data_IF_087818313403
#
_entry.id   IF_087818313403
#
_cell.length_a   1.000
_cell.length_b   1.000
_cell.length_c   1.000
_cell.angle_alpha   90.00
_cell.angle_beta   90.00
_cell.angle_gamma   90.00
#
_symmetry.space_group_name_H-M   'P 1'
#
loop_
_entity.id
_entity.type
_entity.pdbx_description
1 polymer ?
#
# COMPACT_ATOMS: atom_id res chain seq x y z
N UNK A 1 8.76 29.46 -26.70
CA UNK A 1 8.10 30.20 -25.28
C UNK A 1 6.81 28.85 -24.53
N UNK A 2 7.93 28.39 -23.62
CA UNK A 2 6.89 26.98 -22.63
C UNK A 2 5.37 27.29 -21.85
N UNK A 3 5.03 26.99 -22.46
CA UNK A 3 3.31 27.06 -21.63
C UNK A 3 3.17 25.46 -20.34
N UNK A 4 2.45 25.66 -19.87
CA UNK A 4 2.23 24.81 -19.33
C UNK A 4 0.88 25.01 -19.05
N UNK A 5 -0.38 23.78 -19.08
CA UNK A 5 -1.72 23.48 -18.76
C UNK A 5 -1.45 22.75 -16.74
N UNK A 6 -2.35 23.78 -16.28
CA UNK A 6 -1.91 23.40 -15.11
C UNK A 6 -4.02 23.35 -14.51
N UNK A 7 -3.80 22.68 -13.52
CA UNK A 7 -5.26 22.29 -12.54
C UNK A 7 -5.12 22.77 -11.39
N UNK A 8 -5.94 23.94 -11.05
CA UNK A 8 -5.71 24.85 -9.79
C UNK A 8 -6.52 23.51 -8.72
N UNK A 9 -5.61 23.74 -7.56
CA UNK A 9 -5.96 23.08 -6.48
C UNK A 9 -7.07 23.61 -5.55
N UNK A 10 -8.65 23.58 -6.31
CA UNK A 10 -9.93 24.14 -6.20
C UNK A 10 -10.66 23.43 -6.22
N UNK A 11 -11.33 22.85 -5.48
CA UNK A 11 -12.18 22.00 -5.56
C UNK A 11 -13.77 22.45 -6.06
N UNK A 12 -14.19 22.84 -7.22
CA UNK A 12 -15.43 23.79 -8.04
C UNK A 12 -15.36 23.27 -9.44
N UNK A 13 -16.83 22.35 -9.52
CA UNK A 13 -16.82 22.10 -11.23
C UNK A 13 -16.70 23.00 -12.15
N UNK A 14 -16.65 24.19 -12.23
CA UNK A 14 -16.79 25.54 -12.76
C UNK A 14 -15.33 25.88 -12.82
N UNK A 15 -14.40 25.36 -12.30
CA UNK A 15 -12.94 25.45 -12.34
C UNK A 15 -12.25 24.25 -12.91
N UNK A 16 -13.16 23.10 -12.80
CA UNK A 16 -12.50 21.36 -12.96
C UNK A 16 -12.32 21.73 -14.86
N UNK A 17 -11.20 22.27 -15.05
CA UNK A 17 -10.23 22.91 -16.41
C UNK A 17 -9.09 23.32 -16.01
N UNK A 18 -7.94 22.60 -17.27
CA UNK A 18 -7.05 23.17 -16.88
C UNK A 18 -6.91 24.80 -17.66
N UNK A 19 -6.40 25.81 -17.15
CA UNK A 19 -5.35 26.99 -17.01
C UNK A 19 -3.95 27.33 -17.55
N UNK A 20 -3.80 27.63 -18.88
CA UNK A 20 -2.43 27.34 -18.96
C UNK A 20 -1.40 28.98 -18.97
N UNK A 21 -0.53 28.54 -18.09
CA UNK A 21 0.24 29.98 -17.68
C UNK A 21 1.98 29.69 -18.64
N UNK A 22 2.41 30.60 -18.59
CA UNK A 22 3.43 30.56 -19.26
C UNK A 22 4.83 30.43 -18.30
N UNK A 23 5.84 29.48 -18.49
CA UNK A 23 6.80 28.91 -17.59
C UNK A 23 8.17 30.28 -18.32
N UNK A 24 8.86 30.43 -16.93
CA UNK A 24 9.74 31.65 -17.58
C UNK A 24 10.35 30.57 -17.65
N UNK A 25 12.18 31.39 -18.07
CA UNK A 25 13.01 30.80 -19.02
C UNK A 25 13.74 29.59 -17.89
N UNK A 26 13.98 30.19 -16.36
CA UNK A 26 14.60 29.39 -15.44
C UNK A 26 13.99 28.57 -14.98
N UNK A 27 12.43 27.91 -15.17
CA UNK A 27 11.93 26.74 -15.13
C UNK A 27 11.63 25.93 -15.74
N UNK A 28 12.36 25.95 -16.92
CA UNK A 28 11.98 25.67 -18.37
C UNK A 28 12.43 24.08 -18.44
N UNK A 29 13.65 24.02 -17.89
CA UNK A 29 14.10 22.84 -18.02
C UNK A 29 13.92 21.82 -16.63
N UNK A 30 13.13 22.35 -16.02
CA UNK A 30 13.19 21.65 -14.54
C UNK A 30 11.62 21.49 -14.30
N UNK A 31 10.22 22.44 -15.17
CA UNK A 31 9.33 22.33 -15.35
C UNK A 31 8.69 20.37 -15.81
N UNK A 32 8.16 19.77 -14.72
CA UNK A 32 7.49 18.74 -15.90
C UNK A 32 5.91 18.04 -15.39
N UNK A 33 5.27 17.62 -16.68
CA UNK A 33 3.92 17.09 -16.33
C UNK A 33 4.04 16.19 -15.07
N UNK A 34 2.99 16.66 -13.90
CA UNK A 34 3.14 15.82 -12.67
C UNK A 34 3.94 16.88 -11.74
N UNK A 35 4.22 18.11 -11.94
CA UNK A 35 5.06 18.53 -10.64
C UNK A 35 3.84 19.07 -10.02
N UNK A 36 3.70 19.57 -9.05
CA UNK A 36 2.62 20.75 -8.33
C UNK A 36 4.23 22.36 -8.19
N UNK A 37 3.18 23.14 -8.76
CA UNK A 37 3.72 24.46 -8.53
C UNK A 37 2.86 25.72 -8.12
N UNK A 38 3.96 26.21 -7.86
CA UNK A 38 2.79 27.95 -7.55
C UNK A 38 2.68 28.93 -8.62
N UNK A 39 1.01 29.05 -8.70
CA UNK A 39 0.72 30.22 -9.64
C UNK A 39 -0.34 31.37 -9.08
N UNK A 40 -0.45 32.26 -9.84
CA UNK A 40 -1.38 33.51 -9.27
C UNK A 40 -2.39 33.56 -10.07
N UNK A 41 -3.89 33.15 -9.34
CA UNK A 41 -4.92 32.91 -9.62
C UNK A 41 -6.02 33.62 -9.50
N UNK A 42 -7.26 34.19 -9.90
CA UNK A 42 -8.15 34.53 -9.90
C UNK A 42 -7.62 36.55 -9.98
N UNK A 43 -8.71 37.55 -9.87
CA UNK A 43 -8.74 38.81 -10.09
C UNK A 43 -7.42 39.38 -9.41
N UNK A 44 -7.35 38.86 -7.71
CA UNK A 44 -6.13 39.45 -6.72
C UNK A 44 -4.65 38.70 -7.16
N UNK A 45 -4.82 38.08 -8.01
CA UNK A 45 -3.23 36.86 -8.16
C UNK A 45 -2.98 36.64 -6.94
N UNK A 46 -3.66 36.18 -6.35
CA UNK A 46 -3.56 35.36 -5.18
C UNK A 46 -2.52 34.11 -5.58
N UNK A 47 -1.61 33.37 -4.64
CA UNK A 47 -0.48 32.55 -4.95
C UNK A 47 -1.60 31.15 -4.68
N UNK A 48 -1.48 29.97 -5.60
CA UNK A 48 -2.06 28.99 -5.48
C UNK A 48 -1.54 27.82 -5.64
N UNK A 49 -1.63 26.42 -5.26
CA UNK A 49 -1.26 25.55 -5.47
C UNK A 49 -1.74 25.17 -7.41
N UNK A 50 -0.94 24.33 -7.92
CA UNK A 50 -1.91 23.87 -9.01
C UNK A 50 -0.99 22.56 -9.55
N UNK A 51 -1.87 21.69 -10.41
CA UNK A 51 -0.91 20.60 -10.93
C UNK A 51 -0.22 20.78 -12.52
N UNK A 52 0.87 20.56 -13.00
CA UNK A 52 1.20 20.48 -14.23
C UNK A 52 0.40 19.21 -15.22
N UNK A 53 -0.09 19.33 -15.84
CA UNK A 53 -1.29 18.57 -16.64
C UNK A 53 -0.57 18.22 -18.12
N UNK A 54 0.09 19.37 -18.65
CA UNK A 54 0.44 19.01 -19.74
C UNK A 54 1.51 20.09 -20.02
N UNK A 55 2.36 20.46 -20.80
CA UNK A 55 3.54 21.33 -21.30
C UNK A 55 3.34 21.43 -23.05
N UNK A 56 3.14 22.42 -23.21
CA UNK A 56 3.40 22.63 -24.75
C UNK A 56 4.16 24.28 -25.46
N UNK A 57 4.70 24.09 -26.44
CA UNK A 57 5.57 25.15 -27.05
C UNK A 57 4.35 26.58 -27.57
N UNK A 58 3.19 26.44 -27.43
CA UNK A 58 2.58 27.11 -28.26
C UNK A 58 1.21 27.35 -27.28
N UNK A 59 0.74 28.48 -27.69
CA UNK A 59 -0.32 29.17 -26.88
C UNK A 59 -1.52 28.36 -27.17
N UNK A 60 -2.47 28.37 -26.32
CA UNK A 60 -3.60 27.58 -26.29
C UNK A 60 -4.59 28.57 -26.79
N UNK A 61 -4.64 30.24 -26.63
CA UNK A 61 -5.14 31.00 -27.20
C UNK A 61 -4.62 32.04 -27.41
N UNK A 62 -4.79 32.75 -28.43
CA UNK A 62 -3.73 33.79 -28.86
C UNK A 62 -4.48 34.81 -28.61
N UNK A 63 -3.80 36.03 -27.95
CA UNK A 63 -4.02 37.25 -28.29
C UNK A 63 -4.32 37.69 -26.46
N UNK A 64 -4.18 36.72 -25.69
CA UNK A 64 -4.49 37.00 -24.12
C UNK A 64 -2.89 36.58 -23.82
N UNK A 65 -2.59 37.73 -22.58
CA UNK A 65 -1.29 37.98 -21.74
C UNK A 65 -1.25 36.86 -20.55
N UNK A 66 -0.53 35.74 -20.71
CA UNK A 66 -0.98 34.73 -20.27
C UNK A 66 0.08 34.79 -18.56
N UNK A 67 -0.96 34.78 -17.48
CA UNK A 67 0.21 34.86 -16.48
C UNK A 67 1.22 33.78 -15.99
N UNK A 68 2.31 33.70 -15.24
CA UNK A 68 3.48 32.98 -15.37
C UNK A 68 3.55 32.57 -13.83
N UNK A 69 4.62 30.92 -14.11
CA UNK A 69 4.39 29.80 -13.02
C UNK A 69 5.40 30.75 -11.71
N UNK A 70 4.98 30.67 -10.55
CA UNK A 70 6.04 31.37 -9.73
C UNK A 70 7.17 31.01 -9.27
N UNK A 71 6.99 29.28 -8.73
CA UNK A 71 7.90 28.22 -8.83
C UNK A 71 7.44 27.01 -8.60
N UNK A 72 8.19 26.41 -8.44
CA UNK A 72 7.69 24.81 -8.42
C UNK A 72 8.00 24.56 -7.01
N UNK A 73 7.07 23.87 -5.98
CA UNK A 73 6.49 23.30 -5.36
C UNK A 73 7.48 21.93 -4.55
N UNK A 74 7.43 21.19 -5.95
CA UNK A 74 7.98 19.92 -5.44
C UNK A 74 8.98 19.56 -6.92
N UNK A 75 10.12 19.00 -6.27
CA UNK A 75 11.60 18.58 -7.43
C UNK A 75 11.08 17.06 -7.83
N UNK A 76 9.88 16.71 -7.87
CA UNK A 76 9.61 15.21 -7.91
C UNK A 76 9.24 14.45 -9.69
N UNK A 77 9.84 13.84 -10.11
CA UNK A 77 10.01 13.70 -11.55
C UNK A 77 9.07 12.24 -12.05
N UNK A 78 8.53 12.30 -12.72
CA UNK A 78 8.32 11.40 -13.54
C UNK A 78 6.95 10.34 -13.35
N UNK A 79 7.39 9.08 -12.19
CA UNK A 79 6.63 8.61 -11.51
C UNK A 79 4.87 9.33 -12.00
N UNK A 80 4.69 10.44 -11.19
CA UNK A 80 3.43 11.04 -11.39
C UNK A 80 2.79 11.62 -13.02
N UNK A 81 3.28 11.73 -14.13
CA UNK A 81 3.01 11.43 -15.50
C UNK A 81 1.52 10.76 -15.34
N UNK A 82 2.35 9.08 -15.24
CA UNK A 82 1.13 7.75 -15.51
C UNK A 82 0.65 8.27 -14.44
N UNK A 83 1.08 8.34 -13.08
CA UNK A 83 -0.72 8.76 -12.65
C UNK A 83 -1.38 10.12 -12.42
N UNK A 84 -1.19 11.29 -13.22
CA UNK A 84 -2.34 12.14 -13.76
C UNK A 84 -2.70 11.71 -14.87
N UNK A 85 -2.04 10.73 -16.07
CA UNK A 85 -2.36 10.33 -16.76
C UNK A 85 -4.49 9.28 -15.80
N UNK A 86 -3.94 8.27 -14.99
CA UNK A 86 -4.52 7.80 -14.82
C UNK A 86 -5.72 8.16 -13.81
N UNK A 87 -5.50 9.55 -13.54
CA UNK A 87 -6.94 10.60 -12.59
C UNK A 87 -7.43 11.38 -13.85
N UNK A 88 -6.85 11.74 -15.27
CA UNK A 88 -7.86 12.42 -16.19
C UNK A 88 -8.59 10.97 -16.39
N UNK A 89 -8.33 9.69 -16.76
CA UNK A 89 -9.04 8.56 -16.96
C UNK A 89 -10.22 8.58 -15.95
N UNK A 90 -9.72 8.58 -14.49
CA UNK A 90 -10.72 8.07 -13.69
C UNK A 90 -12.12 9.60 -13.19
N UNK A 91 -11.47 10.56 -13.51
CA UNK A 91 -12.45 11.51 -13.83
C UNK A 91 -13.69 11.66 -14.92
N UNK A 92 -13.35 11.07 -16.33
CA UNK A 92 -13.97 10.52 -17.24
C UNK A 92 -14.81 9.67 -17.21
N UNK A 93 -14.57 8.38 -16.51
CA UNK A 93 -14.72 7.16 -15.86
C UNK A 93 -16.01 6.96 -15.00
N UNK A 94 -15.48 8.04 -13.99
CA UNK A 94 -16.19 8.17 -12.21
C UNK A 94 -16.90 9.42 -12.32
N UNK A 95 -17.29 10.26 -12.95
CA UNK A 95 -17.56 11.64 -13.08
C UNK A 95 -17.16 12.52 -11.71
N UNK A 96 -16.51 12.43 -11.58
CA UNK A 96 -15.26 13.19 -10.81
C UNK A 96 -14.76 14.40 -10.98
N UNK A 97 -14.31 15.58 -10.28
CA UNK A 97 -13.78 16.54 -10.61
C UNK A 97 -12.34 16.07 -10.95
N UNK A 98 -10.98 16.37 -11.94
CA UNK A 98 -9.64 16.43 -12.31
C UNK A 98 -9.23 16.63 -10.60
N UNK A 99 -9.33 17.36 -9.98
CA UNK A 99 -8.62 17.37 -8.62
C UNK A 99 -8.93 16.74 -7.09
N UNK A 100 -10.48 16.44 -7.84
CA UNK A 100 -10.54 14.80 -6.53
C UNK A 100 -9.93 13.76 -7.15
N UNK A 101 -9.65 13.32 -8.23
CA UNK A 101 -8.96 12.33 -8.84
C UNK A 101 -7.72 12.38 -8.99
N UNK A 102 -6.87 13.43 -8.50
CA UNK A 102 -5.88 14.18 -8.48
C UNK A 102 -5.28 13.63 -6.76
N UNK A 103 -6.15 14.19 -6.04
CA UNK A 103 -6.45 13.98 -4.68
C UNK A 103 -6.37 12.35 -4.23
N UNK A 104 -6.80 11.38 -4.94
CA UNK A 104 -6.95 10.22 -4.82
C UNK A 104 -5.60 9.18 -5.18
N UNK A 105 -5.41 9.81 -6.38
CA UNK A 105 -3.89 9.01 -6.94
C UNK A 105 -2.79 9.39 -6.14
N UNK A 106 -3.01 11.09 -5.98
CA UNK A 106 -1.37 11.66 -5.41
C UNK A 106 -2.13 11.81 -3.78
N UNK A 107 -1.99 11.03 -2.89
CA UNK A 107 -2.92 11.30 -1.80
C UNK A 107 -1.79 12.13 -0.60
N UNK A 108 -0.87 12.30 -1.03
CA UNK A 108 0.29 12.71 0.03
C UNK A 108 0.71 14.10 -0.80
N UNK A 109 0.92 14.79 -0.53
CA UNK A 109 1.15 16.49 -0.92
C UNK A 109 1.51 17.26 -0.22
N UNK A 110 1.63 17.07 0.94
CA UNK A 110 2.79 17.97 1.80
C UNK A 110 4.34 16.98 2.25
N UNK A 111 4.95 17.67 1.47
CA UNK A 111 6.54 17.04 2.44
C UNK A 111 6.48 16.55 4.44
N UNK A 112 6.21 15.93 4.32
CA UNK A 112 6.54 15.02 5.95
C UNK A 112 8.23 15.09 5.85
N UNK A 113 7.93 16.26 7.81
CA UNK A 113 9.37 15.92 7.83
C UNK A 113 9.64 14.37 8.32
N UNK A 114 10.87 14.41 7.76
CA UNK A 114 11.42 12.54 8.14
C UNK A 114 11.84 12.83 9.34
N UNK A 115 11.81 11.58 9.78
CA UNK A 115 12.28 11.18 11.17
C UNK A 115 13.76 10.74 11.00
N UNK A 116 14.33 12.14 12.03
CA UNK A 116 15.77 11.63 12.17
C UNK A 116 16.17 10.97 13.25
N UNK A 117 17.20 10.12 13.43
CA UNK A 117 17.50 9.36 14.16
C UNK A 117 18.71 9.59 14.43
N UNK A 118 19.54 10.23 15.84
CA UNK A 118 20.93 10.34 15.74
C UNK A 118 21.59 9.83 16.59
N UNK A 119 23.00 9.58 15.85
CA UNK A 119 23.18 9.07 16.70
C UNK A 119 24.59 9.27 17.04
N UNK A 120 25.54 8.78 18.20
CA UNK A 120 26.55 9.47 18.65
C UNK A 120 27.56 8.23 18.30
N UNK A 121 28.34 8.20 17.32
CA UNK A 121 29.59 7.70 17.34
C UNK A 121 30.52 7.53 17.07
N UNK A 122 31.61 7.29 18.08
CA UNK A 122 32.50 7.15 18.67
C UNK A 122 33.62 7.78 17.48
N UNK A 123 34.73 8.39 17.59
CA UNK A 123 35.79 8.48 16.47
C UNK A 123 37.39 7.94 17.18
N UNK A 124 37.40 8.01 18.04
CA UNK A 124 38.66 7.56 18.60
C UNK A 124 39.02 6.02 18.93
N UNK A 125 40.28 5.62 19.18
CA UNK A 125 40.28 4.54 19.45
C UNK A 125 40.04 3.74 20.86
N UNK A 126 39.63 2.66 20.98
CA UNK A 126 39.05 2.57 22.27
C UNK A 126 40.42 2.38 23.52
N UNK A 127 41.68 2.38 23.25
CA UNK A 127 42.19 2.44 23.86
C UNK A 127 42.36 4.15 24.48
N UNK A 128 42.78 4.77 23.48
CA UNK A 128 42.36 6.13 23.91
C UNK A 128 41.11 7.05 24.25
N UNK A 129 40.27 6.25 24.12
CA UNK A 129 39.30 6.49 25.08
C UNK A 129 39.05 5.74 26.27
N UNK A 130 39.49 4.72 26.43
CA UNK A 130 40.22 4.34 28.13
C UNK A 130 40.73 5.32 28.59
N UNK A 131 41.86 5.72 28.44
CA UNK A 131 42.85 6.96 29.00
C UNK A 131 41.77 7.73 29.24
N UNK A 132 41.03 8.54 28.21
CA UNK A 132 40.23 9.73 28.39
C UNK A 132 39.35 9.45 29.49
N UNK A 133 38.88 8.16 29.51
CA UNK A 133 38.03 7.91 30.75
C UNK A 133 38.42 8.19 32.26
N UNK A 134 40.20 7.20 31.88
CA UNK A 134 40.74 7.50 33.01
C UNK A 134 40.91 9.04 33.63
N UNK A 135 41.23 10.03 33.01
CA UNK A 135 41.45 11.32 32.76
C UNK A 135 40.05 11.88 33.54
N UNK A 136 39.22 12.02 32.58
CA UNK A 136 37.95 12.57 33.28
C UNK A 136 37.02 11.88 34.34
N UNK A 137 37.63 10.86 34.76
CA UNK A 137 37.31 9.71 36.16
C UNK A 137 37.55 11.19 37.07
N UNK A 138 38.70 11.81 37.29
CA UNK A 138 38.96 12.55 37.85
C UNK A 138 38.31 14.21 38.14
N UNK A 139 37.54 14.23 37.13
CA UNK A 139 36.65 15.46 36.77
C UNK A 139 35.21 15.39 37.91
N UNK A 140 34.45 16.38 37.22
CA UNK A 140 33.15 16.70 38.02
C UNK A 140 32.41 16.36 37.17
N UNK A 141 32.69 15.89 35.83
CA UNK A 141 31.69 15.74 34.75
C UNK A 141 31.20 14.14 34.47
N UNK A 142 30.28 13.99 35.35
CA UNK A 142 29.69 12.81 35.69
C UNK A 142 28.79 12.29 33.91
N UNK A 143 28.33 13.68 33.67
CA UNK A 143 27.49 13.29 32.07
C UNK A 143 28.83 12.74 30.95
N UNK A 144 29.67 13.18 30.86
CA UNK A 144 30.37 12.89 29.38
C UNK A 144 31.49 11.80 30.47
N UNK A 145 31.49 11.23 31.41
CA UNK A 145 31.84 9.88 31.98
C UNK A 145 31.29 8.87 31.22
N UNK A 146 29.69 9.00 31.75
CA UNK A 146 28.82 8.22 31.45
C UNK A 146 28.37 7.51 29.76
N UNK A 147 28.73 9.11 29.46
CA UNK A 147 28.64 8.73 27.77
C UNK A 147 29.99 8.20 26.81
N UNK A 148 31.16 8.61 27.37
CA UNK A 148 31.94 7.70 27.03
C UNK A 148 31.97 6.20 27.54
N UNK A 149 31.82 6.00 28.66
CA UNK A 149 31.63 4.60 29.32
C UNK A 149 30.44 3.75 28.02
N UNK A 150 29.75 4.42 27.66
CA UNK A 150 28.48 3.33 27.11
C UNK A 150 28.85 3.48 25.99
N UNK A 151 29.64 4.03 25.11
CA UNK A 151 30.34 4.20 23.96
C UNK A 151 31.44 3.36 23.41
N UNK A 152 32.67 3.13 24.73
CA UNK A 152 33.47 1.95 24.94
C UNK A 152 32.53 0.49 25.02
N UNK A 153 31.58 0.94 25.65
CA UNK A 153 30.66 -0.76 26.07
C UNK A 153 30.17 -1.08 25.07
N UNK A 154 29.53 -0.25 24.09
CA UNK A 154 29.07 -1.00 22.72
C UNK A 154 30.01 -1.16 21.84
N UNK A 155 29.75 -2.43 21.17
CA UNK A 155 30.67 -3.16 20.13
C UNK A 155 30.80 -1.89 19.06
N UNK A 156 30.17 -1.50 18.82
CA UNK A 156 30.28 -0.65 17.16
C UNK A 156 30.14 0.98 17.63
N UNK A 157 30.51 1.32 18.96
CA UNK A 157 31.34 3.06 19.25
C UNK A 157 30.08 3.40 18.64
N UNK A 158 28.09 3.07 18.77
CA UNK A 158 27.44 3.84 18.55
C UNK A 158 26.73 3.44 18.90
N UNK A 159 26.07 5.02 19.51
CA UNK A 159 24.56 5.34 20.50
C UNK A 159 23.49 6.14 19.76
N UNK A 160 22.71 6.06 20.26
CA UNK A 160 21.22 6.78 19.85
C UNK A 160 21.01 8.04 20.99
N UNK A 161 21.01 9.13 20.00
CA UNK A 161 21.20 10.51 20.98
C UNK A 161 19.99 10.63 21.69
N UNK A 162 19.12 9.61 21.48
CA UNK A 162 17.74 9.96 22.24
C UNK A 162 17.67 9.04 23.57
N UNK A 163 18.15 7.77 23.58
CA UNK A 163 18.47 7.01 24.48
C UNK A 163 19.74 7.67 25.36
N UNK A 164 20.86 8.10 24.80
CA UNK A 164 21.50 8.93 25.69
C UNK A 164 21.25 10.04 26.69
N UNK A 165 20.40 11.03 26.29
CA UNK A 165 19.55 12.10 26.67
C UNK A 165 18.99 11.22 27.81
N UNK A 166 18.06 10.52 27.30
CA UNK A 166 17.60 9.78 28.54
C UNK A 166 17.77 9.28 30.02
N UNK A 167 18.95 8.19 29.17
CA UNK A 167 19.14 7.47 30.37
C UNK A 167 20.43 7.89 30.93
N UNK A 168 21.44 8.23 30.08
CA UNK A 168 22.96 8.75 30.48
C UNK A 168 22.71 10.23 31.17
N UNK A 169 21.54 11.06 30.99
CA UNK A 169 21.85 12.28 31.08
C UNK A 169 22.26 13.34 30.12
N UNK A 170 22.15 13.22 28.98
CA UNK A 170 23.51 13.73 28.03
C UNK A 170 22.48 14.87 27.51
N UNK A 171 23.35 15.71 27.71
CA UNK A 171 22.86 17.35 27.13
C UNK A 171 23.88 17.63 25.70
N UNK A 172 23.33 18.89 25.57
CA UNK A 172 23.92 19.54 23.80
C UNK A 172 24.99 19.95 24.24
N UNK A 173 25.72 20.14 25.52
CA UNK A 173 26.56 20.66 25.74
C UNK A 173 27.46 19.62 25.80
N UNK A 174 27.41 18.36 26.74
CA UNK A 174 27.90 17.49 26.60
C UNK A 174 28.48 16.78 24.77
N UNK A 175 27.57 16.45 24.16
CA UNK A 175 27.87 16.36 22.47
C UNK A 175 28.30 17.38 22.20
N UNK A 176 27.95 18.74 22.27
CA UNK A 176 29.27 19.24 21.32
C UNK A 176 30.43 19.60 21.97
N UNK A 177 30.74 19.44 23.32
CA UNK A 177 32.46 19.03 24.12
C UNK A 177 32.84 18.08 23.07
N UNK A 178 32.24 16.72 22.70
CA UNK A 178 32.79 15.62 22.33
C UNK A 178 32.95 15.90 21.13
N UNK A 179 32.21 16.65 20.54
CA UNK A 179 32.59 16.98 18.58
C UNK A 179 33.73 17.75 18.46
N UNK A 180 33.99 18.85 19.11
CA UNK A 180 34.85 19.79 19.42
C UNK A 180 36.25 19.45 19.96
N UNK A 181 36.21 18.51 20.40
CA UNK A 181 37.41 17.31 21.35
C UNK A 181 37.72 16.49 20.19
N UNK A 182 37.12 16.13 19.14
CA UNK A 182 37.40 14.99 18.05
C UNK A 182 36.97 13.58 18.79
N UNK A 183 36.39 13.27 20.01
CA UNK A 183 35.99 12.32 20.48
C UNK A 183 34.82 11.46 19.74
N UNK A 184 33.24 12.30 19.67
CA UNK A 184 32.90 11.53 18.51
C UNK A 184 32.14 12.55 18.25
N UNK A 185 31.06 11.98 16.62
CA UNK A 185 30.27 12.74 15.53
C UNK A 185 29.06 12.45 16.22
N UNK A 186 28.22 13.30 15.34
CA UNK A 186 26.59 13.41 15.91
C UNK A 186 26.36 13.05 14.16
N UNK A 187 25.74 12.13 14.08
CA UNK A 187 25.40 11.91 12.63
C UNK A 187 23.77 11.55 12.39
N UNK A 188 22.85 12.22 11.88
CA UNK A 188 21.60 12.23 11.80
C UNK A 188 21.29 11.25 10.62
N UNK A 189 20.79 10.13 10.85
CA UNK A 189 20.39 9.50 9.91
C UNK A 189 18.65 9.33 9.25
N UNK A 190 18.10 9.53 8.41
CA UNK A 190 16.81 9.56 8.24
C UNK A 190 16.44 7.95 8.48
N UNK A 191 15.65 7.88 8.81
CA UNK A 191 14.56 6.84 9.84
C UNK A 191 13.11 6.90 9.32
N UNK A 192 12.99 5.65 8.34
CA UNK A 192 11.54 5.26 7.54
C UNK A 192 11.20 4.91 8.75
N UNK A 193 9.73 5.08 9.09
CA UNK A 193 8.56 4.94 10.22
C UNK A 193 8.25 3.80 9.57
N UNK A 194 7.94 2.23 10.50
CA UNK A 194 7.82 1.26 10.04
C UNK A 194 6.73 1.10 10.36
N UNK A 195 6.20 0.55 9.23
CA UNK A 195 5.06 0.28 9.06
C UNK A 195 4.44 -0.97 9.64
N UNK A 196 5.17 -2.13 10.05
CA UNK A 196 4.87 -2.90 11.09
C UNK A 196 5.90 -3.16 11.88
N UNK A 197 5.63 -2.70 13.36
CA UNK A 197 6.59 -3.00 14.62
C UNK A 197 7.44 -3.62 14.66
N UNK A 198 7.30 -5.30 14.15
CA UNK A 198 7.46 -6.07 14.62
C UNK A 198 8.22 -7.30 13.41
N UNK A 199 8.29 -6.43 12.35
CA UNK A 199 9.03 -7.02 10.87
C UNK A 199 10.85 -7.05 11.05
N UNK A 200 11.00 -7.07 11.93
CA UNK A 200 12.82 -7.28 11.90
C UNK A 200 12.79 -8.88 12.55
N UNK A 201 11.84 -9.08 13.68
CA UNK A 201 11.83 -10.82 13.99
C UNK A 201 10.91 -11.58 12.93
N UNK A 202 10.65 -11.51 11.83
CA UNK A 202 9.93 -12.20 11.14
C UNK A 202 11.07 -13.28 10.21
N UNK A 203 11.06 -14.56 10.62
CA UNK A 203 12.13 -15.51 9.59
C UNK A 203 11.86 -15.55 8.28
N UNK A 204 12.96 -15.57 7.78
CA UNK A 204 12.80 -15.43 6.35
C UNK A 204 12.17 -17.08 6.04
N UNK A 205 11.54 -16.99 5.22
CA UNK A 205 10.61 -18.64 4.48
C UNK A 205 11.15 -18.89 3.41
N UNK A 206 11.52 -20.17 2.95
CA UNK A 206 12.12 -20.49 1.85
C UNK A 206 11.05 -20.47 0.63
N UNK A 207 10.78 -20.47 -0.36
CA UNK A 207 9.55 -20.65 -1.27
C UNK A 207 9.09 -22.56 -1.16
N UNK A 208 7.50 -22.17 -1.09
CA UNK A 208 6.78 -23.34 -0.66
C UNK A 208 7.06 -24.10 -2.29
N UNK A 209 7.45 -25.99 -2.14
CA UNK A 209 7.34 -26.59 -3.64
C UNK A 209 5.59 -26.24 -3.97
N UNK A 210 5.73 -25.76 -5.15
CA UNK A 210 4.16 -25.87 -5.69
C UNK A 210 3.36 -26.99 -6.22
N UNK A 211 3.03 -27.38 -5.66
CA UNK A 211 1.67 -28.51 -6.56
C UNK A 211 1.64 -28.72 -8.30
N UNK A 212 1.67 -29.49 -8.94
CA UNK A 212 1.36 -29.93 -9.94
C UNK A 212 0.45 -28.66 -11.07
N UNK A 213 -0.62 -28.85 -10.48
CA UNK A 213 -1.78 -27.56 -10.02
C UNK A 213 -1.58 -26.17 -10.67
N UNK A 214 -0.51 -25.92 -9.09
CA UNK A 214 -0.09 -24.54 -9.01
C UNK A 214 0.85 -24.14 -9.90
N UNK A 215 1.68 -25.36 -10.42
CA UNK A 215 2.58 -24.99 -10.96
C UNK A 215 2.05 -24.82 -12.98
N UNK A 216 1.13 -25.80 -13.53
CA UNK A 216 0.46 -25.70 -14.69
C UNK A 216 -0.17 -23.80 -14.96
N UNK A 217 -0.30 -23.54 -13.05
CA UNK A 217 -1.32 -22.31 -13.50
C UNK A 217 -0.32 -21.26 -13.63
N UNK A 218 0.97 -21.15 -13.31
CA UNK A 218 1.91 -20.38 -12.92
C UNK A 218 2.66 -20.51 -14.70
N UNK A 219 2.39 -21.64 -15.47
CA UNK A 219 3.02 -21.63 -16.48
C UNK A 219 2.22 -20.95 -17.53
N UNK A 220 0.85 -21.00 -17.34
CA UNK A 220 0.24 -20.53 -18.26
C UNK A 220 -0.33 -19.19 -17.75
N UNK A 221 -0.12 -18.74 -16.82
CA UNK A 221 -0.01 -17.18 -16.87
C UNK A 221 1.38 -16.55 -17.25
N UNK A 222 2.17 -17.47 -16.98
CA UNK A 222 3.42 -16.94 -17.68
C UNK A 222 3.45 -16.81 -19.43
N UNK A 223 2.57 -17.90 -19.80
CA UNK A 223 2.61 -17.97 -21.44
C UNK A 223 1.62 -16.67 -22.03
N UNK A 224 0.71 -16.55 -21.24
CA UNK A 224 -0.04 -15.21 -21.35
C UNK A 224 0.95 -13.79 -21.42
N UNK A 225 1.85 -14.13 -20.96
CA UNK A 225 2.37 -12.29 -20.39
C UNK A 225 3.27 -12.83 -21.30
N UNK A 226 3.66 -13.53 -22.40
CA UNK A 226 4.62 -13.43 -23.59
C UNK A 226 4.05 -12.59 -25.14
N UNK A 227 2.49 -13.06 -24.48
CA UNK A 227 1.89 -12.12 -25.71
C UNK A 227 2.35 -10.38 -25.61
N UNK A 228 2.25 -10.04 -27.36
CA UNK A 228 2.36 -8.75 -27.54
C UNK A 228 1.40 -7.75 -26.59
N UNK A 229 0.05 -8.18 -26.46
CA UNK A 229 -0.66 -7.60 -26.02
C UNK A 229 -1.43 -8.32 -24.67
N UNK A 230 -0.93 -8.85 -23.60
CA UNK A 230 -1.56 -9.67 -22.64
C UNK A 230 -2.72 -9.43 -21.79
N UNK A 231 -3.62 -10.27 -21.43
CA UNK A 231 -4.85 -10.34 -21.27
C UNK A 231 -4.50 -10.20 -19.51
N UNK A 232 -5.67 -9.21 -18.98
CA UNK A 232 -5.61 -9.60 -17.22
C UNK A 232 -6.40 -11.42 -17.36
N UNK A 233 -5.96 -11.78 -16.40
CA UNK A 233 -5.46 -13.48 -15.89
C UNK A 233 -7.03 -13.21 -14.74
N UNK A 234 -7.43 -14.24 -14.67
CA UNK A 234 -9.06 -14.55 -13.67
C UNK A 234 -8.50 -15.73 -13.18
N UNK A 235 -7.51 -15.68 -12.18
CA UNK A 235 -7.43 -17.18 -11.54
C UNK A 235 -8.15 -17.53 -10.19
N UNK A 236 -9.07 -18.13 -10.97
CA UNK A 236 -10.60 -19.30 -10.35
C UNK A 236 -9.87 -20.15 -9.54
N UNK A 237 -10.22 -20.23 -8.22
CA UNK A 237 -9.34 -21.25 -7.53
C UNK A 237 -9.85 -21.61 -6.31
N UNK A 238 -11.12 -22.67 -5.43
CA UNK A 238 -11.27 -22.80 -4.45
C UNK A 238 -10.56 -21.86 -2.90
N UNK A 239 -11.35 -22.09 -1.90
CA UNK A 239 -10.44 -21.95 -0.92
C UNK A 239 -9.64 -22.72 -0.50
N UNK A 240 -8.41 -22.21 0.03
CA UNK A 240 -7.27 -23.45 0.10
C UNK A 240 -6.77 -24.16 -0.92
N UNK A 241 -7.47 -23.33 -2.19
CA UNK A 241 -6.26 -24.41 -3.41
C UNK A 241 -4.52 -23.86 -3.38
N UNK A 242 -4.44 -22.67 -2.22
CA UNK A 242 -3.17 -22.23 -2.77
C UNK A 242 -2.91 -20.97 -4.07
N UNK A 243 -4.03 -20.04 -4.03
CA UNK A 243 -3.34 -19.10 -4.74
C UNK A 243 -2.46 -18.54 -4.43
N UNK A 244 -2.48 -17.91 -2.65
CA UNK A 244 -1.37 -17.25 -2.60
C UNK A 244 -0.33 -17.86 -2.87
N UNK A 245 0.08 -19.06 -3.15
CA UNK A 245 1.36 -19.79 -3.49
C UNK A 245 1.91 -18.84 -4.96
N UNK A 246 0.92 -18.98 -5.95
CA UNK A 246 0.67 -18.10 -7.01
C UNK A 246 1.29 -17.33 -7.18
N UNK A 247 0.54 -16.73 -6.66
CA UNK A 247 1.04 -14.62 -6.23
C UNK A 247 2.45 -14.66 -5.88
N UNK A 248 2.68 -15.74 -5.00
CA UNK A 248 4.03 -15.58 -4.71
C UNK A 248 5.08 -15.56 -5.60
N UNK A 249 5.24 -16.87 -6.29
CA UNK A 249 5.79 -16.87 -7.59
C UNK A 249 5.66 -16.48 -8.62
N UNK A 250 5.11 -15.61 -9.15
CA UNK A 250 4.98 -15.04 -10.31
C UNK A 250 5.14 -13.33 -9.37
N UNK A 251 5.43 -12.83 -8.52
CA UNK A 251 5.83 -11.91 -7.60
C UNK A 251 7.51 -11.48 -7.82
N UNK A 252 7.75 -13.37 -7.25
CA UNK A 252 9.47 -13.15 -7.27
C UNK A 252 9.77 -13.39 -8.44
N UNK A 253 9.30 -14.09 -9.59
CA UNK A 253 9.77 -13.55 -10.94
C UNK A 253 9.98 -12.23 -11.10
N UNK A 254 8.84 -11.57 -11.35
CA UNK A 254 8.80 -9.87 -11.48
C UNK A 254 10.05 -8.88 -10.34
N UNK A 255 10.17 -9.42 -8.97
CA UNK A 255 11.14 -8.96 -8.69
C UNK A 255 12.93 -9.16 -9.26
N UNK A 256 12.96 -10.35 -9.52
CA UNK A 256 14.31 -11.14 -10.26
C UNK A 256 14.37 -10.47 -11.54
N UNK A 257 13.30 -10.27 -12.12
CA UNK A 257 13.46 -8.91 -13.66
C UNK A 257 13.76 -8.12 -12.90
N UNK A 258 13.71 -7.42 -12.03
CA UNK A 258 13.76 -5.79 -11.64
C UNK A 258 12.85 -4.99 -11.51
N UNK A 259 11.36 -5.76 -11.29
CA UNK A 259 9.98 -5.24 -11.62
C UNK A 259 9.41 -4.67 -10.04
N UNK A 260 8.66 -4.32 -9.99
CA UNK A 260 7.86 -3.79 -9.00
C UNK A 260 6.61 -4.60 -8.84
N UNK A 261 5.40 -4.96 -7.73
CA UNK A 261 4.29 -5.52 -7.95
C UNK A 261 3.28 -4.69 -6.57
N UNK A 262 2.31 -4.91 -7.10
CA UNK A 262 1.04 -4.16 -5.83
C UNK A 262 0.19 -5.47 -5.81
N UNK A 263 -0.39 -5.79 -4.65
CA UNK A 263 -1.00 -6.88 -4.18
C UNK A 263 -2.25 -6.15 -3.69
N UNK A 264 -3.94 -6.12 -3.84
CA UNK A 264 -4.79 -5.71 -3.20
C UNK A 264 -5.44 -6.72 -2.54
N UNK A 265 -5.62 -6.53 -1.45
CA UNK A 265 -6.06 -7.54 -0.05
C UNK A 265 -7.14 -6.99 0.05
N UNK A 266 -8.55 -7.25 0.65
CA UNK A 266 -9.48 -6.55 1.10
C UNK A 266 -8.92 -6.32 2.79
N UNK A 267 -9.40 -5.19 3.22
CA UNK A 267 -8.96 -4.60 4.39
C UNK A 267 -8.94 -5.58 5.52
N UNK A 268 -10.49 -6.00 5.72
CA UNK A 268 -10.77 -7.43 6.83
C UNK A 268 -9.66 -8.87 6.41
N UNK A 269 -9.13 -9.38 5.33
CA UNK A 269 -8.51 -10.13 4.85
C UNK A 269 -7.07 -10.03 5.19
N UNK A 270 -6.79 -8.87 5.21
CA UNK A 270 -5.50 -8.03 5.83
C UNK A 270 -4.88 -8.42 7.13
N UNK A 271 -5.07 -9.52 7.40
CA UNK A 271 -4.38 -10.34 8.96
C UNK A 271 -2.90 -9.74 9.11
N UNK A 272 -2.90 -9.98 10.24
CA UNK A 272 -1.24 -10.27 10.60
C UNK A 272 -0.26 -11.03 9.91
N UNK A 273 -1.02 -12.16 10.19
CA UNK A 273 -0.83 -14.22 9.00
C UNK A 273 -0.53 -13.32 7.41
N UNK A 274 -1.60 -12.93 7.03
CA UNK A 274 -1.06 -12.65 5.45
C UNK A 274 0.07 -11.71 5.67
N UNK A 275 0.30 -10.65 6.51
CA UNK A 275 1.34 -9.86 6.10
C UNK A 275 2.68 -10.38 6.56
N UNK A 276 2.77 -11.11 7.23
CA UNK A 276 3.82 -12.11 7.95
C UNK A 276 4.48 -12.72 6.46
N UNK A 277 3.38 -13.72 6.00
CA UNK A 277 3.64 -14.61 4.39
C UNK A 277 4.37 -13.96 3.73
N UNK A 278 4.16 -12.55 3.40
CA UNK A 278 4.73 -11.50 2.66
C UNK A 278 6.47 -11.20 2.70
N UNK A 279 6.58 -10.53 3.92
CA UNK A 279 7.58 -10.42 4.54
C UNK A 279 8.04 -11.40 4.71
N UNK A 280 7.88 -12.78 5.26
CA UNK A 280 8.56 -14.11 5.42
C UNK A 280 9.41 -14.84 3.82
N UNK A 281 8.64 -14.28 3.01
CA UNK A 281 8.69 -14.49 1.88
C UNK A 281 10.29 -13.60 1.25
N UNK A 282 9.78 -11.84 1.01
CA UNK A 282 9.83 -11.18 0.37
C UNK A 282 11.33 -10.06 1.33
N UNK A 283 11.14 -10.40 2.66
CA UNK A 283 11.92 -9.54 3.96
C UNK A 283 11.72 -7.85 3.49
N UNK A 284 12.58 -7.16 3.59
CA UNK A 284 11.95 -5.39 3.67
C UNK A 284 11.64 -4.96 1.97
N UNK A 285 11.68 -5.75 1.29
CA UNK A 285 11.65 -5.25 -0.08
C UNK A 285 9.96 -4.92 -0.26
N UNK A 286 9.04 -5.80 0.85
CA UNK A 286 8.06 -5.25 1.10
C UNK A 286 7.39 -4.16 1.81
N UNK A 287 6.39 -3.52 1.60
CA UNK A 287 5.46 -2.93 2.77
C UNK A 287 4.42 -3.01 2.53
N UNK A 288 3.55 -2.93 3.56
CA UNK A 288 1.96 -2.70 3.72
C UNK A 288 1.56 -1.26 3.86
N UNK A 289 0.52 -1.27 3.45
CA UNK A 289 -0.83 0.11 3.76
C UNK A 289 -2.13 -0.44 4.17
N UNK A 290 -2.14 0.06 5.13
CA UNK A 290 -3.44 -0.26 5.91
C UNK A 290 -4.16 1.31 6.48
N UNK A 291 -5.28 1.11 6.96
CA UNK A 291 -6.35 2.25 7.62
C UNK A 291 -5.64 2.93 8.39
N UNK A 292 -4.77 1.90 9.44
CA UNK A 292 -4.18 2.46 10.86
C UNK A 292 -2.93 3.06 10.66
N UNK A 293 -2.50 3.17 9.46
CA UNK A 293 -1.31 3.77 9.26
C UNK A 293 -1.05 5.51 9.01
N UNK A 294 -0.78 6.21 10.01
CA UNK A 294 -0.42 7.97 9.86
C UNK A 294 -0.52 8.23 8.49
N UNK A 295 -0.14 9.26 8.18
CA UNK A 295 0.13 9.74 7.06
C UNK A 295 1.65 10.04 6.84
N UNK A 296 2.39 10.22 8.16
CA UNK A 296 4.29 10.24 7.92
C UNK A 296 4.49 8.91 7.29
N UNK A 297 3.50 7.72 7.89
CA UNK A 297 4.54 6.20 8.03
C UNK A 297 4.15 6.01 6.28
N UNK A 298 2.48 6.64 5.90
CA UNK A 298 1.99 6.12 4.67
C UNK A 298 3.22 7.06 3.71
N UNK A 299 3.55 8.13 4.04
CA UNK A 299 4.39 9.17 3.32
C UNK A 299 5.75 8.84 3.11
N UNK A 300 6.40 7.72 4.20
CA UNK A 300 7.48 6.84 4.37
C UNK A 300 7.71 6.00 3.16
N UNK A 301 6.48 5.03 3.57
CA UNK A 301 6.36 3.59 2.66
C UNK A 301 6.32 4.15 1.17
N UNK A 302 5.76 5.32 1.18
CA UNK A 302 5.38 5.57 -0.69
C UNK A 302 7.24 6.46 -1.20
N UNK A 303 7.69 7.22 -0.24
CA UNK A 303 9.06 7.94 -0.65
C UNK A 303 9.65 6.31 -0.88
N UNK A 304 10.22 5.05 0.00
CA UNK A 304 10.75 4.20 -0.05
C UNK A 304 10.40 3.24 -1.51
N UNK A 305 9.11 2.90 -2.03
CA UNK A 305 8.72 2.55 -2.88
C UNK A 305 9.10 3.33 -4.33
N UNK A 306 8.82 4.79 -4.65
CA UNK A 306 9.63 5.70 -5.39
C UNK A 306 11.26 5.42 -5.62
N UNK A 307 12.11 5.57 -4.49
CA UNK A 307 13.33 5.58 -4.66
C UNK A 307 13.71 3.78 -5.19
N UNK A 308 12.95 2.81 -4.45
CA UNK A 308 13.34 1.71 -5.78
C UNK A 308 13.82 0.77 -4.69
N UNK A 309 13.10 1.32 -3.29
CA UNK A 309 13.55 0.37 -1.81
C UNK A 309 12.72 -0.95 -1.80
N UNK A 310 11.64 -0.41 -1.85
CA UNK A 310 10.37 -1.53 -1.78
C UNK A 310 9.94 -2.17 -3.63
N UNK A 311 9.84 -3.40 -3.28
CA UNK A 311 9.44 -3.79 -4.84
C UNK A 311 7.81 -4.76 -4.54
N UNK A 312 7.62 -4.96 -3.58
CA UNK A 312 5.99 -5.53 -2.86
C UNK A 312 5.80 -4.16 -2.41
N UNK A 313 4.43 -3.83 -2.66
CA UNK A 313 3.16 -3.03 -1.99
C UNK A 313 1.68 -3.99 -1.91
N UNK A 314 1.68 -4.00 -0.56
CA UNK A 314 0.41 -5.01 0.55
C UNK A 314 -0.62 -4.01 0.63
N UNK A 315 -2.06 -4.20 0.42
CA UNK A 315 -2.98 -3.56 0.92
C UNK A 315 -4.07 -3.06 0.44
N UNK A 316 -4.96 -2.52 0.76
CA UNK A 316 -6.44 -2.37 0.43
C UNK A 316 -6.55 -1.62 -0.76
N UNK A 317 -7.45 -1.15 -1.43
CA UNK A 317 -7.73 -0.29 -2.75
C UNK A 317 -6.77 0.83 -2.92
N UNK A 318 -6.27 1.43 -1.76
CA UNK A 318 -5.75 2.63 -1.73
C UNK A 318 -4.02 2.27 -1.64
N UNK A 319 -3.64 1.07 -1.59
CA UNK A 319 -2.34 0.24 -2.60
C UNK A 319 -2.01 0.44 -3.73
N UNK A 320 -2.95 0.47 -4.74
CA UNK A 320 -3.18 0.50 -5.91
C UNK A 320 -2.30 2.52 -6.57
N UNK A 321 -2.39 3.00 -5.75
CA UNK A 321 -1.57 4.03 -6.39
C UNK A 321 -0.40 4.35 -5.78
N UNK A 322 0.48 3.36 -5.13
CA UNK A 322 1.57 3.69 -4.57
C UNK A 322 2.78 4.27 -5.97
N UNK A 323 3.19 4.88 -5.87
CA UNK A 323 4.36 5.52 -6.83
C UNK A 323 5.48 4.29 -7.59
N UNK A 324 5.25 3.54 -7.87
CA UNK A 324 6.41 1.97 -8.45
C UNK A 324 6.54 2.98 -9.66
N UNK A 325 8.50 2.82 -9.96
CA UNK A 325 8.97 3.54 -10.93
C UNK A 325 8.38 2.46 -11.94
N UNK A 326 8.83 0.78 -11.61
CA UNK A 326 8.60 -0.14 -12.48
C UNK A 326 7.48 -1.15 -12.07
N UNK A 327 6.46 -0.53 -12.02
CA UNK A 327 5.53 -1.37 -12.02
C UNK A 327 5.52 -2.36 -12.96
N UNK A 328 5.20 -3.76 -12.55
CA UNK A 328 5.15 -5.15 -13.79
C UNK A 328 4.45 -5.68 -13.56
N UNK A 329 3.32 -5.57 -12.13
CA UNK A 329 2.64 -6.68 -11.81
C UNK A 329 1.44 -5.69 -10.61
N UNK A 330 0.24 -5.98 -11.11
CA UNK A 330 -0.72 -5.92 -9.88
C UNK A 330 -1.53 -7.01 -9.60
N UNK A 331 -2.26 -7.21 -8.60
CA UNK A 331 -2.66 -8.47 -8.32
C UNK A 331 -3.99 -7.79 -7.14
N UNK A 332 -5.20 -8.14 -7.12
CA UNK A 332 -6.20 -8.31 -6.53
C UNK A 332 -6.82 -9.72 -6.25
N UNK A 333 -6.08 -9.95 -4.97
CA UNK A 333 -7.22 -11.29 -4.22
C UNK A 333 -8.68 -10.46 -3.82
N UNK A 334 -9.24 -11.86 -3.83
CA UNK A 334 -10.96 -11.90 -3.47
C UNK A 334 -11.70 -10.52 -4.15
N UNK A 335 -11.59 -10.61 -6.02
CA UNK A 335 -11.92 -9.39 -6.34
C UNK A 335 -13.21 -9.40 -6.76
N UNK A 336 -13.60 -9.95 -6.06
CA UNK A 336 -15.30 -9.92 -5.61
C UNK A 336 -15.66 -8.84 -4.53
N UNK A 337 -14.73 -8.50 -3.95
CA UNK A 337 -14.91 -7.77 -2.55
C UNK A 337 -15.87 -6.27 -2.88
N UNK A 338 -16.47 -5.94 -2.61
CA UNK A 338 -17.62 -4.89 -2.50
C UNK A 338 -16.84 -3.85 -1.88
N UNK A 339 -16.00 -4.21 -1.11
CA UNK A 339 -14.61 -2.66 -0.55
C UNK A 339 -13.90 -2.35 -1.43
N UNK A 340 -13.84 -3.43 -2.69
CA UNK A 340 -12.72 -2.18 -3.81
C UNK A 340 -13.35 -1.52 -4.69
N UNK A 341 -14.58 -1.12 -4.63
CA UNK A 341 -15.71 0.10 -4.81
C UNK A 341 -15.66 1.27 -3.96
N UNK A 342 -15.08 2.42 -4.57
CA UNK A 342 -14.76 3.24 -3.33
C UNK A 342 -16.11 4.04 -3.46
N UNK A 343 -16.49 4.59 -2.05
CA UNK A 343 -18.02 5.04 -2.17
C UNK A 343 -17.60 6.56 -1.65
N UNK A 344 -16.31 6.90 -1.57
CA UNK A 344 -16.25 8.35 -2.08
C UNK A 344 -15.69 8.99 -3.51
N UNK A 345 -15.93 10.03 -3.64
CA UNK A 345 -15.83 10.71 -5.20
C UNK A 345 -13.66 10.78 -5.08
N UNK A 346 -13.32 10.03 -6.24
CA UNK A 346 -14.14 9.73 -7.58
C UNK A 346 -14.41 8.40 -6.95
N UNK A 347 -15.61 7.23 -6.84
CA UNK A 347 -16.19 6.48 -6.77
C UNK A 347 -15.29 5.21 -7.90
N UNK A 348 -14.17 5.22 -7.90
CA UNK A 348 -14.03 4.01 -8.82
C UNK A 348 -13.78 2.74 -8.49
N UNK A 349 -13.71 1.47 -9.00
CA UNK A 349 -13.41 0.27 -9.00
C UNK A 349 -11.76 0.19 -9.26
N UNK A 350 -11.66 -0.55 -8.19
CA UNK A 350 -9.85 -0.82 -8.40
C UNK A 350 -9.59 -1.90 -8.94
N UNK A 351 -10.43 -3.09 -9.67
CA UNK A 351 -10.17 -3.63 -10.81
C UNK A 351 -10.04 -2.93 -11.61
N UNK A 352 -11.00 -2.15 -12.36
CA UNK A 352 -11.12 -1.21 -13.85
C UNK A 352 -9.80 -0.46 -13.56
N UNK A 353 -9.92 0.23 -12.69
CA UNK A 353 -8.49 1.29 -12.65
C UNK A 353 -7.16 0.48 -12.74
N UNK A 354 -6.97 -0.57 -11.96
CA UNK A 354 -5.93 -1.55 -11.76
C UNK A 354 -5.45 -1.42 -13.27
N UNK A 355 -6.72 -2.04 -14.28
CA UNK A 355 -6.43 -2.69 -15.76
C UNK A 355 -6.20 -1.63 -16.16
N UNK A 356 -6.57 -0.44 -16.27
CA UNK A 356 -6.25 1.05 -16.82
C UNK A 356 -4.83 1.52 -16.42
N UNK A 357 -4.62 1.00 -15.34
CA UNK A 357 -3.32 1.75 -14.65
C UNK A 357 -2.41 0.79 -15.30
N UNK A 358 -2.36 -0.30 -15.29
CA UNK A 358 -1.75 -1.45 -16.00
C UNK A 358 -1.03 -1.60 -17.82
N UNK A 359 -2.30 -0.87 -18.38
CA UNK A 359 -2.13 -0.48 -19.28
C UNK A 359 -1.45 0.60 -19.31
N UNK A 360 -1.72 1.75 -18.87
CA UNK A 360 -0.39 2.67 -18.68
C UNK A 360 0.69 2.44 -18.51
N UNK A 361 1.03 1.85 -17.78
CA UNK A 361 2.70 1.25 -16.89
C UNK A 361 2.93 -0.03 -17.38
N UNK A 362 2.41 -0.63 -18.85
CA UNK A 362 3.33 -2.41 -19.67
C UNK A 362 2.75 -3.37 -18.18
N UNK A 363 1.98 -3.08 -17.20
CA UNK A 363 2.19 -4.05 -16.24
C UNK A 363 1.08 -5.01 -16.30
N UNK A 364 0.88 -6.10 -16.04
CA UNK A 364 0.13 -7.24 -15.95
C UNK A 364 -0.66 -7.13 -14.49
N UNK A 365 -2.01 -7.84 -15.07
CA UNK A 365 -3.17 -8.00 -14.00
C UNK A 365 -3.62 -9.12 -13.35
N UNK A 366 -3.75 -9.81 -11.79
CA UNK A 366 -4.39 -11.33 -11.53
C UNK A 366 -5.24 -10.60 -11.06
N UNK A 367 -6.27 -11.31 -11.27
CA UNK A 367 -7.70 -11.43 -10.25
C UNK A 367 -7.98 -12.66 -9.71
N UNK A 368 -8.03 -13.19 -8.57
CA UNK A 368 -8.11 -13.90 -7.71
C UNK A 368 -9.31 -14.15 -7.01
N UNK A 369 -10.20 -15.53 -7.28
CA UNK A 369 -11.24 -15.53 -6.54
C UNK A 369 -11.13 -16.85 -6.12
N UNK A 370 -12.49 -17.19 -5.24
CA UNK A 370 -12.79 -18.66 -5.12
C UNK A 370 -14.24 -18.34 -5.42
N UNK A 371 -14.87 -17.32 -5.70
CA UNK A 371 -16.16 -17.08 -6.07
C UNK A 371 -16.10 -16.12 -6.96
N UNK A 372 -15.52 -15.93 -7.73
CA UNK A 372 -15.71 -14.95 -9.27
C UNK A 372 -17.28 -13.96 -9.45
N UNK A 373 -16.67 -12.68 -9.62
CA UNK A 373 -17.61 -11.56 -9.78
C UNK A 373 -18.57 -11.67 -11.25
N UNK A 374 -19.57 -12.03 -11.20
CA UNK A 374 -20.30 -11.95 -12.24
C UNK A 374 -19.67 -11.27 -14.12
N UNK A 375 -19.87 -10.54 -13.53
CA UNK A 375 -18.65 -9.55 -14.44
C UNK A 375 -17.28 -10.42 -14.46
N UNK A 376 -16.48 -10.80 -14.03
CA UNK A 376 -15.09 -10.82 -14.44
C UNK A 376 -15.10 -12.19 -14.68
N UNK A 377 -16.40 -13.19 -14.27
CA UNK A 377 -15.94 -14.79 -15.03
C UNK A 377 -16.75 -14.54 -16.33
N UNK A 378 -17.92 -13.41 -16.88
CA UNK A 378 -18.36 -13.20 -17.94
C UNK A 378 -17.12 -12.98 -18.99
N UNK A 379 -16.38 -11.58 -18.92
CA UNK A 379 -15.32 -11.21 -19.70
C UNK A 379 -14.14 -12.20 -19.71
N UNK A 380 -14.08 -13.34 -18.92
CA UNK A 380 -13.35 -14.11 -18.75
C UNK A 380 -14.11 -15.20 -20.19
N UNK A 381 -14.98 -15.79 -20.23
CA UNK A 381 -16.27 -16.78 -21.05
C UNK A 381 -15.75 -15.67 -22.58
N UNK A 382 -16.07 -14.33 -22.34
CA UNK A 382 -16.10 -13.97 -24.17
C UNK A 382 -14.13 -13.99 -24.71
N UNK A 383 -13.07 -14.06 -22.96
CA UNK A 383 -11.66 -13.98 -24.00
C UNK A 383 -11.63 -12.62 -23.88
N UNK A 384 -11.90 -11.80 -23.21
CA UNK A 384 -11.20 -10.54 -22.58
C UNK A 384 -10.17 -10.31 -21.53
N UNK A 385 -10.64 -11.70 -20.66
CA UNK A 385 -9.38 -12.32 -19.92
C UNK A 385 -8.96 -13.85 -20.30
N UNK A 386 -7.71 -13.89 -19.38
CA UNK A 386 -8.08 -15.35 -19.29
C UNK A 386 -8.10 -16.32 -18.24
N UNK A 387 -9.03 -17.16 -18.44
CA UNK A 387 -9.56 -18.23 -17.16
C UNK A 387 -8.58 -19.10 -16.74
N UNK A 388 -7.50 -19.25 -15.32
CA UNK A 388 -6.91 -20.41 -14.83
C UNK A 388 -7.90 -20.63 -13.80
N UNK A 389 -7.64 -21.63 -13.64
CA UNK A 389 -8.41 -22.30 -12.71
C UNK A 389 -7.62 -23.56 -12.00
N UNK A 390 -7.12 -22.79 -10.50
CA UNK A 390 -7.12 -23.87 -9.59
C UNK A 390 -8.24 -25.23 -8.88
N UNK A 391 -8.41 -26.44 -9.70
CA UNK A 391 -9.42 -26.98 -9.59
C UNK A 391 -9.37 -27.90 -8.02
N UNK A 392 -7.99 -28.44 -7.71
CA UNK A 392 -7.68 -28.69 -6.43
C UNK A 392 -7.44 -28.15 -5.02
N UNK A 393 -7.54 -28.58 -4.20
CA UNK A 393 -7.27 -28.03 -2.58
C UNK A 393 -6.09 -28.71 -2.52
N UNK A 394 -5.46 -27.90 -1.70
CA UNK A 394 -3.81 -28.37 -1.09
C UNK A 394 -4.23 -29.55 -0.66
N UNK A 395 -3.53 -30.74 -1.10
CA UNK A 395 -3.78 -32.11 0.01
C UNK A 395 -4.61 -32.91 -0.18
N UNK A 396 -5.59 -32.37 -1.38
CA UNK A 396 -6.63 -32.73 -1.87
C UNK A 396 -8.00 -32.93 -0.65
N UNK A 397 -8.17 -32.22 0.49
CA UNK A 397 -9.13 -32.09 1.25
C UNK A 397 -10.48 -31.88 0.54
N UNK A 398 -11.22 -33.53 1.06
CA UNK A 398 -12.91 -32.93 0.46
C UNK A 398 -13.40 -32.04 1.00
N UNK A 399 -14.46 -31.53 -0.06
CA UNK A 399 -15.34 -30.35 0.76
C UNK A 399 -16.44 -31.03 1.66
N UNK A 400 -16.81 -30.00 2.97
CA UNK A 400 -17.57 -30.57 3.79
C UNK A 400 -19.07 -31.01 3.25
N UNK A 401 -19.37 -31.81 3.80
CA UNK A 401 -21.00 -32.42 3.44
C UNK A 401 -22.31 -31.02 3.78
N UNK A 402 -22.53 -31.07 2.62
CA UNK A 402 -23.79 -29.89 2.68
C UNK A 402 -24.99 -30.71 2.78
N UNK A 403 -25.97 -30.32 3.82
CA UNK A 403 -27.08 -30.56 3.95
C UNK A 403 -28.42 -29.66 3.28
N UNK A 404 -29.24 -29.81 2.64
CA UNK A 404 -30.14 -29.17 1.94
C UNK A 404 -31.62 -29.02 2.91
N UNK A 405 -32.53 -28.47 4.04
CA UNK A 405 -33.43 -28.82 4.42
C UNK A 405 -34.68 -27.83 3.76
N UNK A 406 -35.55 -27.89 3.68
CA UNK A 406 -37.04 -27.44 3.40
C UNK A 406 -37.62 -27.39 4.79
N UNK A 407 -37.01 -26.04 5.01
CA UNK A 407 -37.97 -25.32 5.77
C UNK A 407 -39.75 -25.16 5.88
N UNK A 408 -40.11 -25.46 4.62
CA UNK A 408 -41.74 -25.62 4.48
C UNK A 408 -42.22 -27.28 5.22
N UNK A 409 -41.47 -28.17 5.23
CA UNK A 409 -41.89 -29.45 5.89
C UNK A 409 -41.31 -29.32 6.79
N UNK A 410 -40.53 -28.85 7.41
CA UNK A 410 -39.96 -28.35 8.89
C UNK A 410 -41.67 -27.80 9.63
N UNK A 411 -42.37 -26.85 9.08
CA UNK A 411 -43.39 -26.23 9.38
C UNK A 411 -44.51 -27.57 9.98
N UNK A 412 -44.43 -28.03 8.23
CA UNK A 412 -45.31 -29.22 8.54
C UNK A 412 -45.15 -30.40 9.70
N UNK A 413 -43.89 -30.29 10.22
CA UNK A 413 -43.81 -31.34 11.62
C UNK A 413 -43.80 -30.77 12.50
N UNK A 414 -44.33 -29.05 12.28
CA UNK A 414 -44.97 -28.23 13.58
C UNK A 414 -43.60 -27.75 14.43
N UNK A 415 -42.12 -27.81 13.49
CA UNK A 415 -41.42 -26.83 14.05
C UNK A 415 -41.54 -25.49 13.60
N UNK A 416 -41.97 -24.34 14.15
CA UNK A 416 -42.01 -22.45 13.75
C UNK A 416 -41.15 -22.35 14.19
N UNK A 417 -39.79 -22.65 14.47
CA UNK A 417 -38.64 -21.86 14.79
C UNK A 417 -37.94 -21.81 13.56
N UNK A 418 -36.73 -20.38 13.99
CA UNK A 418 -36.24 -20.15 12.43
C UNK A 418 -34.77 -20.93 12.47
N UNK A 419 -34.55 -22.00 12.91
CA UNK A 419 -33.30 -23.27 12.44
C UNK A 419 -34.40 -24.83 12.62
N UNK A 420 -33.90 -25.69 12.04
CA UNK A 420 -34.26 -27.11 12.03
C UNK A 420 -34.18 -27.75 12.69
N UNK A 421 -35.18 -28.87 12.94
CA UNK A 421 -34.97 -29.90 13.95
C UNK A 421 -33.11 -30.47 13.95
N UNK A 422 -32.87 -30.69 12.79
CA UNK A 422 -31.95 -31.71 12.03
C UNK A 422 -30.67 -30.40 12.62
N UNK A 423 -30.77 -29.19 12.37
CA UNK A 423 -29.88 -28.11 12.86
C UNK A 423 -29.64 -28.08 13.87
N UNK A 424 -30.12 -27.80 14.81
CA UNK A 424 -30.58 -27.72 16.52
C UNK A 424 -29.81 -29.07 17.15
N UNK A 425 -30.16 -30.23 16.28
CA UNK A 425 -29.73 -31.26 16.91
C UNK A 425 -27.55 -31.40 16.83
N UNK A 426 -27.51 -31.15 15.57
CA UNK A 426 -26.11 -31.01 14.66
C UNK A 426 -25.77 -29.92 16.06
N UNK A 427 -26.04 -28.86 15.86
CA UNK A 427 -25.16 -27.70 16.91
C UNK A 427 -25.23 -28.59 18.43
N UNK A 428 -26.12 -28.54 19.28
CA UNK A 428 -25.90 -29.53 20.10
C UNK A 428 -25.13 -30.24 20.56
N UNK A 429 -24.37 -31.57 19.47
CA UNK A 429 -23.47 -32.19 19.07
C UNK A 429 -22.16 -31.24 18.88
N UNK A 430 -22.23 -30.57 18.28
CA UNK A 430 -21.05 -29.74 18.10
C UNK A 430 -20.09 -29.31 19.17
N UNK A 431 -21.49 -28.57 20.26
CA UNK A 431 -21.24 -27.69 21.21
C UNK A 431 -20.43 -28.46 22.29
N UNK A 432 -21.48 -29.99 22.82
CA UNK A 432 -20.99 -31.02 23.42
C UNK A 432 -19.55 -31.45 23.11
N UNK A 433 -19.07 -31.35 21.86
CA UNK A 433 -17.64 -31.79 21.83
C UNK A 433 -16.59 -30.77 22.16
N UNK A 434 -17.10 -29.45 22.55
CA UNK A 434 -15.87 -28.43 22.21
C UNK A 434 -15.72 -27.87 21.49
N UNK A 435 -16.47 -27.70 20.06
CA UNK A 435 -16.45 -27.43 18.73
C UNK A 435 -17.05 -26.34 18.52
N UNK A 436 -16.96 -25.56 17.29
CA UNK A 436 -17.36 -24.02 17.09
C UNK A 436 -18.43 -24.18 15.66
N UNK A 437 -19.44 -23.47 15.91
CA UNK A 437 -20.53 -23.62 14.88
C UNK A 437 -20.51 -22.33 14.42
N UNK A 438 -20.77 -21.59 13.31
CA UNK A 438 -20.89 -20.56 12.64
C UNK A 438 -22.47 -20.75 12.19
N UNK A 439 -23.64 -19.48 12.42
CA UNK A 439 -24.78 -19.78 12.10
C UNK A 439 -24.66 -18.21 11.09
N UNK A 440 -24.45 -18.29 10.02
CA UNK A 440 -25.20 -17.23 9.09
C UNK A 440 -26.47 -17.34 8.51
N UNK A 441 -27.27 -16.09 8.53
CA UNK A 441 -28.78 -15.47 8.68
C UNK A 441 -28.81 -14.32 7.77
N UNK A 442 -29.42 -14.70 6.53
CA UNK A 442 -30.07 -13.73 5.89
C UNK A 442 -31.14 -13.25 6.06
N UNK A 443 -31.49 -11.55 6.47
CA UNK A 443 -32.84 -11.55 6.92
C UNK A 443 -33.23 -10.56 5.76
N UNK A 444 -34.37 -11.08 5.35
CA UNK A 444 -35.33 -10.55 4.29
C UNK A 444 -36.10 -9.86 5.31
N UNK A 445 -36.23 -8.36 5.01
CA UNK A 445 -36.56 -7.85 6.55
C UNK A 445 -38.31 -7.78 6.19
N UNK A 446 -38.89 -8.64 6.52
CA UNK A 446 -39.98 -8.48 7.98
C UNK A 446 -40.39 -9.01 8.84
N UNK A 447 -40.66 -8.57 10.15
CA UNK A 447 -41.15 -8.63 11.29
C UNK A 447 -40.97 -10.38 12.00
N UNK A 448 -39.52 -10.62 12.48
CA UNK A 448 -39.25 -11.33 13.51
C UNK A 448 -38.24 -10.81 14.56
N UNK A 449 -38.58 -9.73 15.73
CA UNK A 449 -37.71 -9.30 16.64
C UNK A 449 -37.68 -9.70 18.01
N UNK A 450 -38.35 -11.16 18.15
CA UNK A 450 -38.53 -11.30 19.29
C UNK A 450 -38.22 -12.71 19.75
N UNK A 451 -37.83 -13.51 18.82
CA UNK A 451 -37.61 -15.07 18.48
C UNK A 451 -36.04 -15.09 18.86
N UNK A 452 -34.66 -14.05 18.58
CA UNK A 452 -33.67 -14.11 18.43
C UNK A 452 -32.98 -14.06 19.88
N UNK A 453 -33.44 -13.02 20.75
CA UNK A 453 -33.42 -13.41 21.55
C UNK A 453 -33.33 -14.07 23.19
N UNK A 454 -33.97 -15.12 22.65
CA UNK A 454 -34.60 -16.30 23.33
C UNK A 454 -33.07 -17.70 23.25
N UNK A 455 -33.04 -17.48 21.91
CA UNK A 455 -31.53 -18.47 21.41
C UNK A 455 -30.76 -18.14 21.57
N UNK A 456 -30.02 -16.94 22.01
CA UNK A 456 -28.92 -16.32 22.88
C UNK A 456 -28.66 -16.23 24.14
N UNK A 457 -29.65 -16.78 25.16
CA UNK A 457 -29.81 -17.13 26.71
C UNK A 457 -30.00 -18.76 26.56
N UNK A 458 -30.15 -19.24 26.11
CA UNK A 458 -29.38 -21.07 26.26
C UNK A 458 -28.26 -21.46 25.76
#
# INVERSE_FOLDING_TARGET
>A
MTYADIIVDISHEKLDKSFQYLVPEKLKDEIQVGMVVSIPFGRGNHVRKGYVVGISDEPKVKGIQLKSVVGIENDQETTESRLIALAGWMKENYGSTMIQALKTVLPIQKKMKAQEKRWITLLISREDGEKLLEELGMTRFKARIRLLEALLQNENGKIETAWASKELGTTASVLRYFEEQGIASVESDEVYRNAIADAEIIPHVAPAVLSISQQMAVDQILSEWEHPDPRPVLLHGVTGSGKTEVYMELIDKVIKEGGQAIVLIPEIALTYQTVRRFYGRFGDKVSVINSRLSQGERYDQFKRAKQGELQVMVGPRSALFTPFGRLRLIIIDEEHESSYKSENSPRYHARETAIHRAKLEGARVILGSATPSMEAYYRAKEGEYVLVKLEARFEERPLPRVSIIDMREQLKKGNRLALSLELREDLSQCLKKGEQAMLFHSFITTIMTDQLSSIMLA
#
